data_IF_993394457567
#
_entry.id   IF_993394457567
#
_cell.length_a   1.000
_cell.length_b   1.000
_cell.length_c   1.000
_cell.angle_alpha   90.00
_cell.angle_beta   90.00
_cell.angle_gamma   90.00
#
_symmetry.space_group_name_H-M   'P 1'
#
loop_
_entity.id
_entity.type
_entity.pdbx_description
1 polymer ?
#
# COMPACT_ATOMS: atom_id res chain seq x y z
N UNK A 1 -45.71 -5.07 -51.65
CA UNK A 1 -45.24 -3.93 -50.74
C UNK A 1 -45.19 -4.98 -49.09
N UNK A 2 -44.97 -6.09 -48.76
CA UNK A 2 -45.19 -6.43 -47.56
C UNK A 2 -43.84 -6.86 -47.68
N UNK A 3 -42.70 -6.99 -48.06
CA UNK A 3 -41.37 -6.90 -47.82
C UNK A 3 -40.93 -6.30 -47.17
N UNK A 4 -41.06 -5.45 -47.19
CA UNK A 4 -40.28 -3.93 -46.45
C UNK A 4 -40.83 -4.39 -44.79
N UNK A 5 -41.98 -4.42 -45.01
CA UNK A 5 -42.50 -4.88 -43.00
C UNK A 5 -41.93 -6.10 -42.62
N UNK A 6 -42.06 -7.05 -43.17
CA UNK A 6 -41.21 -8.32 -42.62
C UNK A 6 -39.42 -8.09 -42.18
N UNK A 7 -39.06 -7.24 -42.97
CA UNK A 7 -37.41 -6.72 -42.63
C UNK A 7 -37.13 -5.62 -41.94
N UNK A 8 -38.24 -4.81 -41.49
CA UNK A 8 -38.03 -3.94 -40.42
C UNK A 8 -38.56 -4.73 -39.10
N UNK A 9 -39.12 -5.98 -39.25
CA UNK A 9 -39.63 -6.38 -38.02
C UNK A 9 -38.86 -7.67 -37.54
N UNK A 10 -37.93 -8.40 -38.85
CA UNK A 10 -36.80 -9.39 -38.32
C UNK A 10 -35.67 -8.66 -38.23
N UNK A 11 -35.43 -7.08 -37.78
CA UNK A 11 -34.08 -6.66 -37.42
C UNK A 11 -34.26 -7.08 -35.66
N UNK A 12 -33.49 -8.07 -35.53
CA UNK A 12 -33.00 -7.79 -34.29
C UNK A 12 -32.56 -7.03 -33.79
N UNK A 13 -33.53 -6.54 -32.57
CA UNK A 13 -32.82 -4.80 -31.97
C UNK A 13 -31.84 -5.36 -31.45
N UNK A 14 -30.16 -4.66 -31.77
CA UNK A 14 -29.06 -5.24 -31.05
C UNK A 14 -29.48 -4.57 -29.94
N UNK A 15 -29.50 -5.78 -29.01
CA UNK A 15 -29.24 -5.75 -27.15
C UNK A 15 -28.14 -5.11 -27.09
N UNK A 16 -28.27 -3.75 -27.13
CA UNK A 16 -26.99 -2.75 -26.64
C UNK A 16 -26.67 -3.65 -25.55
N UNK A 17 -25.79 -4.40 -25.17
CA UNK A 17 -24.72 -5.03 -24.05
C UNK A 17 -24.38 -3.61 -23.29
N UNK A 18 -24.99 -3.21 -22.11
CA UNK A 18 -24.34 -2.21 -21.11
C UNK A 18 -23.18 -2.47 -20.84
N UNK A 19 -21.99 -1.94 -21.39
CA UNK A 19 -20.78 -1.52 -20.45
C UNK A 19 -21.12 -1.45 -19.23
N UNK A 20 -20.44 -2.81 -18.34
CA UNK A 20 -20.62 -3.35 -16.94
C UNK A 20 -19.14 -1.68 -17.13
N UNK A 21 -19.99 -0.50 -16.15
CA UNK A 21 -18.97 0.04 -15.62
C UNK A 21 -18.23 -0.44 -14.71
N UNK A 22 -17.09 -0.47 -14.89
CA UNK A 22 -15.62 -0.93 -13.80
C UNK A 22 -15.47 -0.16 -12.38
N UNK A 23 -16.33 -0.23 -11.29
CA UNK A 23 -16.73 0.01 -10.40
C UNK A 23 -15.21 0.86 -9.71
N UNK A 24 -13.95 0.23 -10.43
CA UNK A 24 -12.75 0.89 -9.86
C UNK A 24 -12.16 2.01 -11.04
N UNK A 25 -12.41 2.86 -11.61
CA UNK A 25 -12.24 3.39 -12.98
C UNK A 25 -11.41 4.74 -12.21
N UNK A 26 -11.73 5.15 -11.17
CA UNK A 26 -11.41 6.32 -10.73
C UNK A 26 -11.02 6.37 -9.36
N UNK A 27 -10.10 6.74 -8.32
CA UNK A 27 -9.91 7.58 -6.89
C UNK A 27 -10.82 8.64 -7.08
N UNK A 28 -12.06 8.99 -6.43
CA UNK A 28 -12.44 10.13 -5.68
C UNK A 28 -11.95 10.54 -4.15
N UNK A 29 -11.64 12.13 -4.19
CA UNK A 29 -11.08 12.72 -3.44
C UNK A 29 -11.83 13.89 -3.18
N UNK A 30 -12.19 14.50 -2.14
CA UNK A 30 -12.68 16.18 -2.37
C UNK A 30 -11.44 16.63 -2.26
N UNK A 31 -11.98 17.95 -3.00
CA UNK A 31 -10.92 19.09 -3.34
C UNK A 31 -9.78 19.48 -2.04
N UNK A 32 -10.71 19.31 -1.02
CA UNK A 32 -10.57 19.84 0.66
C UNK A 32 -9.11 19.28 1.01
N UNK A 33 -9.31 17.67 0.86
CA UNK A 33 -8.30 16.68 1.43
C UNK A 33 -7.13 16.60 0.11
N UNK A 34 -7.18 16.40 -0.89
CA UNK A 34 -6.34 16.74 -2.02
C UNK A 34 -5.19 17.99 -1.67
N UNK A 35 -5.85 19.18 -1.42
CA UNK A 35 -5.15 20.65 -0.90
C UNK A 35 -4.29 20.10 -0.14
N UNK A 36 -4.98 19.36 1.20
CA UNK A 36 -4.78 19.14 2.27
C UNK A 36 -3.33 18.01 2.55
N UNK A 37 -3.22 17.59 1.43
CA UNK A 37 -2.29 16.31 1.07
C UNK A 37 -0.77 16.84 0.77
N UNK A 38 -1.23 17.96 -0.46
CA UNK A 38 -0.17 18.58 -0.94
C UNK A 38 0.41 19.68 -0.22
N UNK A 39 -0.20 19.99 0.04
CA UNK A 39 0.20 21.46 0.99
C UNK A 39 0.93 20.94 2.20
N UNK A 40 0.91 19.62 2.96
CA UNK A 40 1.87 18.82 3.72
C UNK A 40 2.88 18.61 3.41
N UNK A 41 2.76 18.08 2.17
CA UNK A 41 3.85 17.78 1.56
C UNK A 41 4.66 18.92 0.79
N UNK A 42 4.32 20.12 0.93
CA UNK A 42 5.39 21.46 0.35
C UNK A 42 5.51 21.86 2.17
N UNK A 43 5.15 22.09 2.55
CA UNK A 43 5.12 22.13 4.51
C UNK A 43 6.60 21.18 4.81
N UNK A 44 6.52 20.09 4.30
CA UNK A 44 7.44 18.80 4.96
C UNK A 44 8.80 19.41 4.29
N UNK A 45 8.40 19.72 3.06
CA UNK A 45 9.97 20.27 2.05
C UNK A 45 10.46 21.54 2.85
N UNK A 46 9.64 22.33 2.99
CA UNK A 46 9.93 23.76 3.43
C UNK A 46 10.57 23.53 4.55
N UNK A 47 10.31 22.94 6.05
CA UNK A 47 10.69 22.57 7.05
C UNK A 47 11.95 21.93 7.14
N UNK A 48 12.64 20.93 6.71
CA UNK A 48 13.23 20.09 6.39
C UNK A 48 15.13 20.48 5.19
N UNK A 49 14.18 21.69 4.30
CA UNK A 49 15.09 21.93 3.15
C UNK A 49 15.45 21.00 2.27
N UNK A 50 15.08 19.54 2.18
CA UNK A 50 15.11 18.51 1.55
C UNK A 50 14.40 17.45 1.39
N UNK A 51 14.59 16.78 0.26
CA UNK A 51 14.02 15.70 -0.11
C UNK A 51 12.80 14.79 0.18
N UNK A 52 12.25 15.21 1.53
CA UNK A 52 11.43 14.02 2.42
C UNK A 52 10.15 13.85 1.77
N UNK A 53 10.14 12.42 2.38
CA UNK A 53 8.61 12.25 1.61
C UNK A 53 7.96 12.50 3.07
N UNK A 54 6.63 12.05 2.89
CA UNK A 54 5.82 11.84 3.88
C UNK A 54 4.22 11.27 3.31
N UNK A 55 4.10 10.68 4.46
CA UNK A 55 2.79 9.66 4.40
C UNK A 55 2.04 9.95 5.55
N UNK A 56 0.39 9.42 4.59
CA UNK A 56 -0.84 9.05 5.30
C UNK A 56 -1.77 8.49 5.06
N UNK A 57 -2.68 8.81 5.32
CA UNK A 57 -4.04 7.81 5.25
C UNK A 57 -5.43 8.77 4.62
N UNK A 58 -5.33 8.11 3.46
CA UNK A 58 -6.90 8.60 3.02
C UNK A 58 -8.00 8.02 3.32
N UNK A 59 -8.92 8.66 4.08
CA UNK A 59 -10.31 8.37 5.36
C UNK A 59 -11.58 9.23 4.66
N UNK A 60 -12.35 8.04 4.79
CA UNK A 60 -13.95 8.53 4.33
C UNK A 60 -14.61 7.71 5.26
N UNK A 61 -16.01 7.97 4.95
CA UNK A 61 -17.16 7.73 6.23
C UNK A 61 -17.23 6.43 6.24
N UNK A 62 -18.03 5.99 7.89
CA UNK A 62 -18.13 4.38 7.39
C UNK A 62 -19.25 3.68 7.13
N UNK A 63 -19.81 4.73 6.11
CA UNK A 63 -20.57 4.29 5.05
C UNK A 63 -19.59 3.21 3.62
N UNK A 64 -19.84 2.06 3.67
CA UNK A 64 -19.24 1.35 2.80
C UNK A 64 -19.33 1.98 1.36
N UNK A 65 -20.50 2.11 0.94
CA UNK A 65 -21.26 2.36 -0.10
C UNK A 65 -20.71 3.70 -0.80
N UNK A 66 -20.01 4.16 0.33
CA UNK A 66 -19.59 5.73 -0.08
C UNK A 66 -17.94 5.54 -0.24
N UNK A 67 -17.11 5.99 -1.64
CA UNK A 67 -15.79 5.39 -1.58
C UNK A 67 -15.02 6.81 -2.41
N UNK A 68 -15.54 7.77 -1.11
CA UNK A 68 -14.64 9.14 -1.64
C UNK A 68 -13.93 9.14 -0.39
N UNK A 69 -12.71 9.47 -0.48
CA UNK A 69 -11.59 9.87 0.45
C UNK A 69 -11.99 11.64 0.31
N UNK A 70 -12.92 12.18 2.37
CA UNK A 70 -13.34 12.82 2.41
C UNK A 70 -11.92 14.14 3.04
N UNK A 71 -10.92 13.49 3.58
CA UNK A 71 -10.03 13.83 4.05
C UNK A 71 -8.58 12.92 4.19
N UNK A 72 -7.40 13.37 4.46
CA UNK A 72 -6.29 12.70 5.03
C UNK A 72 -5.56 13.02 6.10
N UNK A 73 -5.58 11.98 6.43
CA UNK A 73 -4.94 11.75 7.85
C UNK A 73 -3.43 11.61 8.06
N UNK A 74 -2.51 12.45 8.62
CA UNK A 74 -1.09 12.58 8.59
C UNK A 74 -0.99 11.43 9.62
N UNK A 75 0.30 10.29 8.97
CA UNK A 75 0.31 9.57 10.41
C UNK A 75 1.63 9.90 11.36
N UNK A 76 1.52 9.58 12.48
CA UNK A 76 2.12 9.89 13.32
C UNK A 76 3.49 9.50 13.32
N UNK A 77 4.61 10.01 14.13
CA UNK A 77 5.90 9.60 13.86
C UNK A 77 6.63 8.94 13.04
N UNK A 78 6.30 10.10 11.54
CA UNK A 78 7.19 9.42 10.36
C UNK A 78 8.51 9.56 10.52
N UNK A 79 9.05 8.75 10.31
CA UNK A 79 10.51 9.03 9.84
C UNK A 79 11.00 8.42 8.33
N UNK A 80 10.98 9.88 7.75
CA UNK A 80 11.11 10.15 6.68
C UNK A 80 12.61 10.39 6.27
N UNK A 81 13.12 9.68 5.02
CA UNK A 81 14.09 10.14 4.54
C UNK A 81 13.99 10.57 2.98
N UNK A 82 15.27 10.52 1.72
CA UNK A 82 14.72 11.26 0.70
C UNK A 82 14.28 10.37 -0.38
N UNK A 83 13.79 9.23 0.09
CA UNK A 83 13.23 8.13 -0.79
C UNK A 83 12.34 6.58 -0.35
N UNK A 84 12.24 7.49 0.95
CA UNK A 84 11.14 6.32 1.79
C UNK A 84 10.62 6.90 3.23
N UNK A 85 9.74 6.34 3.83
CA UNK A 85 8.58 7.12 4.92
C UNK A 85 8.77 5.36 5.80
N UNK A 86 9.37 5.56 6.91
CA UNK A 86 9.35 4.72 7.70
C UNK A 86 7.92 5.15 8.95
N UNK A 87 7.26 4.10 9.19
CA UNK A 87 6.38 4.52 10.79
C UNK A 87 6.00 3.07 11.41
N UNK A 88 6.67 3.46 12.48
CA UNK A 88 6.91 2.26 14.03
C UNK A 88 5.41 1.80 14.26
N UNK A 89 5.47 0.62 14.36
CA UNK A 89 4.20 -0.23 14.09
C UNK A 89 2.96 -0.11 14.99
N UNK A 90 3.13 0.54 16.10
CA UNK A 90 2.66 1.30 17.45
C UNK A 90 1.79 2.14 16.42
N UNK A 91 3.04 2.88 16.26
CA UNK A 91 1.71 4.39 15.70
C UNK A 91 0.71 4.66 14.54
N UNK A 92 0.64 2.77 13.52
CA UNK A 92 -0.15 2.61 13.07
C UNK A 92 -1.27 2.10 13.43
N UNK A 93 -1.21 1.53 14.33
CA UNK A 93 -2.01 1.24 15.29
C UNK A 93 -2.96 2.71 15.93
N UNK A 94 -1.90 2.82 16.75
CA UNK A 94 -2.59 4.41 17.17
C UNK A 94 -3.41 5.34 16.25
N UNK A 95 -2.53 5.11 15.11
CA UNK A 95 -3.92 6.18 13.66
C UNK A 95 -4.92 5.72 13.67
N UNK A 96 -4.63 4.04 13.56
CA UNK A 96 -6.13 3.08 12.93
C UNK A 96 -7.36 3.74 13.98
N UNK A 97 -6.99 3.65 15.57
CA UNK A 97 -7.55 3.70 16.40
C UNK A 97 -8.11 5.31 16.51
N UNK A 98 -7.56 6.43 16.23
CA UNK A 98 -7.93 7.69 16.13
C UNK A 98 -8.66 8.29 15.04
N UNK A 99 -8.52 7.34 13.76
CA UNK A 99 -9.37 7.87 12.82
C UNK A 99 -10.47 7.27 13.04
N UNK A 100 -10.83 5.71 13.84
CA UNK A 100 -12.10 5.21 13.77
C UNK A 100 -12.73 5.32 15.01
N UNK A 101 -12.13 6.01 16.25
CA UNK A 101 -12.66 6.03 17.41
C UNK A 101 -12.82 7.41 17.73
N UNK A 102 -12.03 8.46 17.26
CA UNK A 102 -12.29 9.60 17.68
C UNK A 102 -12.97 10.30 16.27
N UNK A 103 -12.67 10.41 15.20
CA UNK A 103 -13.12 10.80 13.93
C UNK A 103 -14.24 10.29 13.49
N UNK A 104 -14.50 8.59 13.52
CA UNK A 104 -15.53 8.06 13.59
C UNK A 104 -16.00 7.87 11.93
N UNK A 105 -14.52 7.58 11.51
CA UNK A 105 -14.52 7.72 10.03
C UNK A 105 -13.54 5.98 9.18
N UNK A 106 -13.46 5.81 8.21
CA UNK A 106 -12.70 4.28 8.02
C UNK A 106 -11.46 5.00 7.16
N UNK A 107 -10.34 4.27 7.07
CA UNK A 107 -9.52 4.34 6.15
C UNK A 107 -9.70 3.65 4.71
N UNK A 108 -9.82 4.27 3.53
CA UNK A 108 -9.69 4.07 2.16
C UNK A 108 -8.87 3.52 1.71
N UNK A 109 -7.61 3.93 2.08
CA UNK A 109 -6.56 3.98 1.34
C UNK A 109 -5.26 4.20 1.71
N UNK A 110 -4.21 4.68 1.44
CA UNK A 110 -2.86 5.49 1.73
C UNK A 110 -2.97 6.40 1.05
N UNK A 111 -1.65 7.59 0.82
CA UNK A 111 -0.98 8.42 0.46
C UNK A 111 0.25 8.45 0.91
N UNK A 112 1.11 9.01 0.14
CA UNK A 112 2.66 9.78 0.28
C UNK A 112 2.60 10.60 -0.37
N UNK A 113 4.68 11.55 -0.15
CA UNK A 113 4.74 12.36 -1.34
C UNK A 113 5.99 11.95 -1.80
N UNK A 114 6.43 12.21 -3.23
CA UNK A 114 7.15 12.42 -3.73
C UNK A 114 7.68 13.68 -3.39
N UNK A 115 9.34 14.01 -2.84
CA UNK A 115 9.44 15.04 -2.58
C UNK A 115 8.94 16.14 -4.23
N UNK A 116 10.51 16.20 -4.40
CA UNK A 116 10.43 16.65 -5.99
C UNK A 116 10.65 15.92 -7.37
N UNK A 117 10.23 14.70 -6.73
CA UNK A 117 10.28 13.58 -7.80
C UNK A 117 8.85 13.48 -8.57
N UNK A 118 8.99 13.40 -9.76
CA UNK A 118 7.75 12.58 -10.84
C UNK A 118 7.11 11.92 -9.60
N UNK A 119 5.24 11.86 -9.96
CA UNK A 119 4.79 11.00 -8.86
C UNK A 119 4.36 9.78 -9.54
N UNK A 120 4.98 8.34 -9.11
CA UNK A 120 4.77 7.20 -9.43
C UNK A 120 4.48 6.27 -8.50
N UNK A 121 4.88 4.86 -8.26
CA UNK A 121 5.00 3.87 -7.83
C UNK A 121 6.80 2.94 -7.93
N UNK A 122 6.98 3.11 -6.66
CA UNK A 122 8.46 2.08 -6.68
C UNK A 122 7.84 0.57 -6.09
N UNK A 123 8.57 -0.38 -6.34
CA UNK A 123 8.40 -1.60 -6.18
C UNK A 123 8.15 -1.73 -4.56
N UNK A 124 8.79 -0.52 -3.22
CA UNK A 124 8.15 -0.39 -2.37
C UNK A 124 7.25 -0.34 -1.96
N UNK A 125 6.69 0.77 -2.24
CA UNK A 125 5.28 1.51 -3.19
C UNK A 125 3.87 0.11 -3.33
N UNK A 126 4.52 -0.48 -3.87
CA UNK A 126 3.58 -2.16 -4.59
C UNK A 126 3.32 -3.08 -3.05
N UNK A 127 4.59 -3.26 -2.86
CA UNK A 127 4.99 -4.15 -1.49
C UNK A 127 3.59 -3.49 -0.22
N UNK A 128 3.83 -2.53 -0.30
CA UNK A 128 3.15 -1.28 0.84
C UNK A 128 1.50 -1.44 0.59
N UNK A 129 1.13 -1.13 -0.63
CA UNK A 129 -0.46 -1.49 -1.54
C UNK A 129 -0.88 -2.45 -1.16
N UNK A 130 -0.12 -3.65 -1.76
CA UNK A 130 -0.59 -5.09 -1.01
C UNK A 130 -1.03 -4.93 1.03
N UNK A 131 -0.32 -4.68 1.14
CA UNK A 131 -0.06 -4.96 2.53
C UNK A 131 -1.09 -4.11 3.34
N UNK A 132 -1.48 -2.73 2.79
CA UNK A 132 -2.62 -1.80 2.89
C UNK A 132 -3.87 -2.67 2.15
N UNK A 133 -4.23 -3.31 1.70
CA UNK A 133 -5.74 -4.08 0.89
C UNK A 133 -5.92 -4.50 1.60
N UNK A 134 -4.76 -6.06 1.98
CA UNK A 134 -4.84 -7.16 3.30
C UNK A 134 -5.94 -6.79 4.63
N UNK A 135 -5.40 -5.26 4.78
CA UNK A 135 -5.34 -4.93 6.48
C UNK A 135 -6.91 -4.41 6.58
N UNK A 136 -7.03 -3.45 5.40
CA UNK A 136 -8.20 -2.45 5.37
C UNK A 136 -9.48 -3.94 4.68
N UNK A 137 -9.58 -5.05 4.12
CA UNK A 137 -9.83 -5.29 2.97
C UNK A 137 -11.52 -5.76 3.60
N UNK A 138 -11.63 -6.05 5.32
CA UNK A 138 -13.04 -6.90 6.06
C UNK A 138 -13.91 -5.11 5.79
N UNK A 139 -13.03 -4.11 5.43
CA UNK A 139 -14.06 -2.61 5.76
C UNK A 139 -14.13 -2.05 4.60
N UNK A 140 -13.32 -2.34 3.36
CA UNK A 140 -13.59 -2.07 2.51
C UNK A 140 -13.65 -3.10 1.43
N UNK A 141 -15.00 -3.18 0.68
CA UNK A 141 -15.24 -3.90 -0.32
C UNK A 141 -16.27 -3.76 -0.29
N UNK A 142 -16.78 -4.41 -2.54
CA UNK A 142 -17.75 -4.05 -2.97
C UNK A 142 -18.41 -5.87 -3.22
N UNK A 143 -20.00 -5.89 -3.48
CA UNK A 143 -20.36 -7.14 -3.63
C UNK A 143 -20.64 -6.65 -5.68
N UNK A 144 -19.83 -7.88 -5.92
CA UNK A 144 -19.91 -8.45 -7.05
C UNK A 144 -20.94 -9.43 -7.00
N UNK A 145 -21.14 -9.80 -8.15
CA UNK A 145 -22.03 -11.47 -8.68
C UNK A 145 -21.81 -11.51 -9.89
N UNK A 146 -21.39 -13.06 -9.79
CA UNK A 146 -21.02 -14.15 -10.44
C UNK A 146 -22.03 -15.22 -10.85
N UNK A 147 -22.46 -14.92 -11.92
CA UNK A 147 -23.25 -15.88 -12.62
C UNK A 147 -22.66 -17.26 -13.16
N UNK A 148 -23.24 -18.56 -12.91
CA UNK A 148 -22.34 -19.54 -13.01
C UNK A 148 -23.57 -20.21 -13.30
N UNK A 149 -23.62 -20.56 -14.71
CA UNK A 149 -24.86 -21.55 -15.65
C UNK A 149 -24.86 -23.09 -14.75
N UNK A 150 -25.48 -23.47 -14.11
CA UNK A 150 -25.42 -24.55 -13.48
C UNK A 150 -26.54 -25.71 -14.10
N UNK A 151 -27.45 -25.51 -15.18
CA UNK A 151 -27.78 -26.18 -16.36
C UNK A 151 -28.52 -25.38 -17.47
N UNK A 152 -28.41 -26.03 -18.36
CA UNK A 152 -29.13 -25.22 -19.68
C UNK A 152 -29.37 -26.76 -20.92
N UNK A 153 -30.48 -25.97 -21.58
CA UNK A 153 -31.29 -26.89 -23.17
C UNK A 153 -32.66 -27.54 -22.07
N UNK A 154 -32.09 -29.27 -22.24
CA UNK A 154 -33.02 -29.64 -22.04
C UNK A 154 -33.55 -30.23 -21.02
N UNK A 155 -33.89 -30.02 -20.06
CA UNK A 155 -33.99 -29.55 -18.28
C UNK A 155 -35.21 -30.67 -18.06
N UNK A 156 -35.02 -31.68 -17.38
CA UNK A 156 -35.94 -32.37 -16.73
C UNK A 156 -36.26 -32.62 -15.22
N UNK A 157 -37.56 -32.57 -15.54
CA UNK A 157 -37.90 -31.84 -13.57
C UNK A 157 -38.69 -33.60 -13.25
N UNK A 158 -37.88 -34.15 -12.13
CA UNK A 158 -38.35 -35.31 -11.52
C UNK A 158 -39.09 -35.05 -9.92
N UNK A 159 -40.14 -35.24 -9.44
CA UNK A 159 -40.16 -35.92 -8.15
C UNK A 159 -40.12 -36.98 -7.79
N UNK A 160 -39.32 -36.89 -6.43
CA UNK A 160 -39.28 -38.36 -5.46
C UNK A 160 -39.59 -37.90 -4.41
N UNK A 161 -41.11 -38.81 -4.56
CA UNK A 161 -42.32 -38.07 -3.39
C UNK A 161 -43.15 -36.79 -3.14
N UNK A 162 -43.31 -36.44 -2.12
CA UNK A 162 -43.88 -34.87 -1.50
C UNK A 162 -42.60 -33.92 -0.71
N UNK A 163 -41.44 -34.32 -1.10
CA UNK A 163 -40.31 -33.61 -0.05
C UNK A 163 -39.19 -33.37 -1.05
N UNK A 164 -38.69 -34.09 -2.32
CA UNK A 164 -38.00 -33.39 -2.99
C UNK A 164 -38.28 -33.81 -4.37
N UNK A 165 -38.00 -32.41 -5.30
CA UNK A 165 -37.47 -32.19 -6.80
C UNK A 165 -36.41 -32.06 -7.18
N UNK A 166 -36.29 -33.05 -7.83
CA UNK A 166 -34.70 -32.96 -8.86
C UNK A 166 -34.73 -32.17 -9.99
N UNK A 167 -33.77 -31.19 -10.86
CA UNK A 167 -33.73 -30.59 -12.21
C UNK A 167 -32.23 -31.39 -12.60
N UNK A 168 -32.31 -32.04 -14.01
CA UNK A 168 -31.13 -31.91 -14.03
C UNK A 168 -31.16 -32.15 -15.74
N UNK A 169 -29.74 -31.89 -16.37
CA UNK A 169 -30.11 -31.97 -17.79
C UNK A 169 -30.36 -33.06 -18.05
N UNK A 170 -31.03 -33.35 -19.22
CA UNK A 170 -32.21 -34.74 -19.84
C UNK A 170 -30.70 -35.47 -20.45
N UNK A 171 -29.92 -35.15 -20.79
CA UNK A 171 -28.27 -35.97 -21.78
C UNK A 171 -27.21 -36.07 -20.26
N UNK A 172 -27.01 -35.51 -19.44
CA UNK A 172 -26.75 -35.23 -18.23
C UNK A 172 -26.95 -35.47 -16.90
N UNK A 173 -27.44 -36.56 -16.31
CA UNK A 173 -27.39 -36.56 -15.18
C UNK A 173 -26.52 -36.39 -13.73
N UNK A 174 -25.10 -36.45 -14.29
CA UNK A 174 -24.37 -35.87 -13.19
C UNK A 174 -24.10 -34.67 -12.51
N UNK A 175 -24.67 -33.38 -13.13
CA UNK A 175 -25.16 -32.12 -13.31
C UNK A 175 -26.47 -32.32 -12.47
N UNK A 176 -27.04 -31.87 -11.20
CA UNK A 176 -28.21 -31.59 -10.82
C UNK A 176 -28.51 -31.08 -10.01
N UNK A 177 -29.94 -30.16 -9.75
CA UNK A 177 -30.14 -29.46 -8.41
C UNK A 177 -31.53 -30.10 -7.81
N UNK A 178 -31.08 -30.19 -6.51
CA UNK A 178 -31.92 -30.58 -5.86
C UNK A 178 -32.40 -29.81 -4.86
N UNK A 179 -34.07 -29.69 -4.60
CA UNK A 179 -34.93 -28.97 -3.95
C UNK A 179 -35.44 -29.53 -3.06
N UNK A 180 -35.15 -29.63 -1.66
CA UNK A 180 -35.94 -30.29 -0.43
C UNK A 180 -36.73 -29.08 -0.04
N UNK A 181 -37.96 -29.84 0.41
CA UNK A 181 -39.39 -29.02 0.65
C UNK A 181 -39.40 -30.21 2.46
N UNK A 182 -40.42 -29.21 3.21
CA UNK A 182 -40.81 -29.69 4.36
C UNK A 182 -42.16 -30.71 4.13
N UNK A 183 -42.88 -29.74 2.80
CA UNK A 183 -43.90 -30.52 2.34
C UNK A 183 -44.63 -30.00 1.05
N UNK A 184 -44.62 -30.66 0.43
CA UNK A 184 -46.04 -30.18 -0.90
C UNK A 184 -46.88 -30.71 -1.13
N UNK A 185 -47.87 -29.65 -1.04
CA UNK A 185 -49.19 -30.31 -1.63
C UNK A 185 -49.21 -30.57 -3.21
N UNK A 186 -48.72 -30.09 -3.96
CA UNK A 186 -48.92 -29.75 -5.35
C UNK A 186 -47.42 -29.66 -5.34
N UNK A 187 -46.86 -30.05 -6.64
CA UNK A 187 -45.53 -29.15 -7.23
C UNK A 187 -45.76 -27.53 -8.45
N UNK A 188 -44.97 -26.76 -7.38
CA UNK A 188 -45.12 -25.56 -8.22
C UNK A 188 -44.50 -25.33 -9.28
N UNK A 189 -43.39 -26.03 -9.17
CA UNK A 189 -42.86 -25.96 -10.58
C UNK A 189 -43.08 -27.03 -11.76
N UNK A 190 -44.26 -27.90 -11.85
CA UNK A 190 -44.91 -29.07 -12.69
C UNK A 190 -44.73 -27.93 -14.14
N UNK A 191 -45.73 -27.04 -13.99
CA UNK A 191 -45.42 -26.22 -15.51
C UNK A 191 -44.72 -24.76 -15.94
N UNK A 192 -43.56 -24.46 -15.08
CA UNK A 192 -42.60 -23.51 -15.44
C UNK A 192 -41.94 -24.10 -16.83
N UNK A 193 -42.20 -24.29 -17.31
CA UNK A 193 -40.90 -23.94 -18.52
C UNK A 193 -39.70 -23.41 -17.96
N UNK A 194 -38.72 -24.65 -17.64
CA UNK A 194 -37.44 -23.70 -16.98
C UNK A 194 -35.98 -24.11 -18.23
N UNK A 195 -35.60 -22.88 -18.83
CA UNK A 195 -35.23 -23.23 -20.03
C UNK A 195 -33.33 -23.09 -19.47
N UNK A 196 -33.20 -22.36 -18.52
CA UNK A 196 -31.65 -22.60 -17.84
C UNK A 196 -31.93 -22.21 -16.26
N UNK A 197 -30.45 -22.52 -15.60
CA UNK A 197 -30.96 -22.34 -13.92
C UNK A 197 -29.36 -21.71 -13.86
N UNK A 198 -29.40 -20.63 -13.53
CA UNK A 198 -27.95 -19.85 -13.17
C UNK A 198 -28.10 -19.95 -11.80
N UNK A 199 -27.31 -19.65 -11.66
CA UNK A 199 -26.36 -19.76 -9.55
C UNK A 199 -25.77 -18.44 -9.56
N UNK A 200 -26.39 -16.99 -9.29
CA UNK A 200 -25.69 -15.98 -8.57
C UNK A 200 -24.98 -16.07 -7.40
N UNK A 201 -23.28 -16.45 -7.18
CA UNK A 201 -23.19 -16.31 -6.30
C UNK A 201 -22.63 -14.73 -6.19
N UNK A 202 -22.24 -14.34 -4.76
CA UNK A 202 -21.58 -12.75 -4.47
C UNK A 202 -20.10 -12.97 -4.21
N UNK A 203 -19.78 -12.25 -4.72
CA UNK A 203 -18.44 -12.32 -5.25
C UNK A 203 -17.63 -11.23 -3.98
N UNK A 204 -16.93 -10.71 -3.31
CA UNK A 204 -16.63 -9.74 -2.54
C UNK A 204 -15.33 -9.12 -2.77
N UNK A 205 -15.28 -7.96 -3.21
CA UNK A 205 -13.77 -7.57 -4.11
C UNK A 205 -13.84 -6.34 -3.18
N UNK A 206 -12.22 -6.88 -2.48
CA UNK A 206 -11.66 -5.77 -1.39
C UNK A 206 -10.94 -4.55 -2.26
N UNK A 207 -11.05 -3.41 -1.74
CA UNK A 207 -9.60 -2.86 -2.42
C UNK A 207 -9.29 -1.49 -1.09
N UNK A 208 -8.17 -0.70 -1.85
CA UNK A 208 -7.71 0.23 -1.47
C UNK A 208 -7.08 1.06 -2.45
N UNK A 209 -6.87 2.65 -1.81
CA UNK A 209 -6.65 3.40 -2.85
C UNK A 209 -5.44 3.97 -2.62
N UNK A 210 -4.66 4.46 -4.05
CA UNK A 210 -3.23 4.96 -3.24
C UNK A 210 -3.05 5.70 -4.11
N UNK A 211 -2.74 7.36 -3.48
CA UNK A 211 -2.40 8.37 -4.24
C UNK A 211 -0.87 9.01 -3.94
N UNK A 212 -0.11 9.26 -4.86
CA UNK A 212 1.34 9.85 -5.14
C UNK A 212 1.48 11.23 -5.43
N UNK A 213 1.54 12.12 -4.25
CA UNK A 213 1.47 13.57 -4.42
C UNK A 213 2.88 14.07 -4.44
N UNK A 214 3.47 15.07 -4.93
CA UNK A 214 4.34 15.89 -4.64
C UNK A 214 4.43 17.45 -4.70
N UNK A 215 5.55 17.76 -3.60
CA UNK A 215 6.04 19.21 -3.03
C UNK A 215 5.70 20.42 -4.15
N UNK A 216 5.92 19.88 -5.99
CA UNK A 216 5.53 20.80 -6.34
C UNK A 216 4.58 20.66 -7.58
N UNK A 217 3.36 20.26 -6.89
CA UNK A 217 2.02 20.46 -7.24
C UNK A 217 1.77 19.77 -8.41
N UNK A 218 2.73 18.89 -8.57
CA UNK A 218 2.38 17.95 -10.02
C UNK A 218 0.84 17.74 -10.29
N UNK A 219 0.15 17.26 -11.55
CA UNK A 219 -0.84 16.29 -11.28
C UNK A 219 -0.55 14.66 -10.03
N UNK A 220 -1.18 14.19 -9.46
CA UNK A 220 -0.68 13.00 -8.56
C UNK A 220 -1.02 11.77 -9.60
N UNK A 221 -0.49 11.06 -8.89
CA UNK A 221 -0.70 9.22 -9.33
C UNK A 221 -1.76 8.77 -8.30
N UNK A 222 -2.03 7.96 -9.16
CA UNK A 222 -3.45 7.28 -8.40
C UNK A 222 -3.51 5.83 -8.87
N UNK A 223 -3.39 4.88 -7.84
CA UNK A 223 -3.75 3.77 -7.98
C UNK A 223 -4.88 2.76 -6.75
N UNK A 224 -5.24 1.84 -7.78
CA UNK A 224 -6.58 0.87 -6.75
C UNK A 224 -5.81 -0.87 -7.13
N UNK A 225 -5.49 -0.92 -5.97
CA UNK A 225 -5.25 -2.47 -5.09
C UNK A 225 -6.34 -2.81 -5.02
N UNK A 226 -6.82 -4.53 -5.33
CA UNK A 226 -8.05 -5.24 -5.67
C UNK A 226 -7.82 -6.62 -4.78
N UNK A 227 -8.97 -6.79 -4.19
CA UNK A 227 -8.61 -8.52 -3.50
C UNK A 227 -9.81 -9.04 -4.46
N UNK A 228 -10.35 -9.83 -4.91
CA UNK A 228 -10.91 -11.30 -5.36
C UNK A 228 -10.87 -12.04 -3.99
N UNK A 229 -12.14 -12.24 -3.45
CA UNK A 229 -12.46 -13.53 -2.42
C UNK A 229 -13.13 -14.13 -2.92
N UNK A 230 -13.26 -15.52 -3.56
CA UNK A 230 -14.35 -16.29 -4.20
C UNK A 230 -14.51 -17.15 -2.69
N UNK A 231 -15.81 -17.21 -2.43
CA UNK A 231 -15.79 -17.72 -1.36
C UNK A 231 -16.11 -19.51 -1.60
N UNK A 232 -16.35 -19.76 -3.16
CA UNK A 232 -16.59 -21.39 -3.69
C UNK A 232 -14.92 -21.85 -3.68
N UNK A 233 -13.79 -21.08 -4.09
CA UNK A 233 -12.45 -21.80 -4.21
C UNK A 233 -11.51 -21.26 -3.13
N UNK A 234 -11.97 -20.44 -2.01
CA UNK A 234 -10.85 -20.30 -1.78
C UNK A 234 -9.36 -19.44 -1.96
N UNK A 235 -9.32 -19.13 -3.11
CA UNK A 235 -8.59 -18.29 -3.71
C UNK A 235 -8.81 -16.58 -3.54
N UNK A 236 -7.69 -15.72 -2.84
CA UNK A 236 -7.30 -14.70 -3.10
C UNK A 236 -6.35 -14.21 -4.60
N UNK A 237 -7.04 -13.32 -5.43
CA UNK A 237 -6.44 -12.65 -6.59
C UNK A 237 -6.20 -11.24 -5.78
N UNK A 238 -4.98 -10.89 -6.14
CA UNK A 238 -4.92 -9.65 -5.66
C UNK A 238 -4.33 -8.58 -7.53
N UNK A 239 -4.84 -7.60 -7.48
CA UNK A 239 -4.59 -7.13 -8.62
C UNK A 239 -4.48 -5.91 -8.40
N UNK A 240 -3.58 -4.84 -9.11
CA UNK A 240 -3.53 -3.19 -8.54
C UNK A 240 -3.58 -2.51 -10.21
N UNK A 241 -4.29 -1.07 -10.22
CA UNK A 241 -4.59 -0.76 -11.76
C UNK A 241 -4.33 0.38 -11.32
N UNK A 242 -3.22 1.07 -12.14
CA UNK A 242 -3.21 2.60 -12.26
C UNK A 242 -4.53 3.53 -12.71
N UNK A 243 -4.72 4.56 -11.74
CA UNK A 243 -5.82 5.19 -12.44
C UNK A 243 -6.24 6.92 -12.31
N UNK A 244 -7.05 7.37 -13.08
CA UNK A 244 -6.84 8.95 -12.78
C UNK A 244 -7.81 8.99 -11.10
N UNK A 245 -6.83 9.92 -10.42
CA UNK A 245 -7.47 10.69 -9.41
C UNK A 245 -8.25 11.70 -9.70
N UNK A 246 -9.79 11.57 -9.30
CA UNK A 246 -10.91 12.87 -9.76
C UNK A 246 -11.21 13.77 -8.48
N UNK A 247 -10.56 14.53 -8.31
CA UNK A 247 -10.81 15.74 -7.25
C UNK A 247 -12.48 15.94 -7.60
N UNK A 248 -12.92 16.41 -6.56
CA UNK A 248 -14.73 16.69 -6.58
C UNK A 248 -14.57 17.84 -5.56
N UNK A 249 -14.82 18.82 -6.24
CA UNK A 249 -15.44 20.26 -5.86
C UNK A 249 -16.94 19.84 -4.80
N UNK A 250 -16.60 19.15 -4.05
CA UNK A 250 -17.39 19.54 -2.83
C UNK A 250 -16.95 20.35 -1.34
N UNK A 251 -17.44 21.01 -0.72
CA UNK A 251 -17.46 21.97 0.39
C UNK A 251 -17.07 20.46 1.60
N UNK A 252 -16.34 20.16 2.24
CA UNK A 252 -16.44 19.39 3.29
C UNK A 252 -16.42 20.04 4.61
N UNK A 253 -16.24 21.81 4.73
CA UNK A 253 -16.58 22.56 5.70
C UNK A 253 -14.88 22.51 6.40
N UNK A 254 -13.87 21.51 6.42
CA UNK A 254 -12.48 21.62 6.07
C UNK A 254 -11.76 23.22 6.11
N UNK A 255 -11.74 23.77 7.41
CA UNK A 255 -10.91 25.01 7.24
C UNK A 255 -9.48 23.90 7.11
N UNK A 256 -8.88 24.87 6.11
CA UNK A 256 -7.12 24.57 5.52
C UNK A 256 -6.64 25.89 6.65
N UNK A 257 -6.14 25.19 7.77
CA UNK A 257 -5.21 26.26 8.60
C UNK A 257 -3.74 25.83 8.38
N UNK A 258 -2.99 26.92 7.63
CA UNK A 258 -1.79 26.59 7.50
C UNK A 258 -0.90 26.96 8.71
N UNK A 259 -1.68 27.56 9.75
CA UNK A 259 -0.56 27.51 11.09
C UNK A 259 -0.81 26.05 11.76
N UNK A 260 -1.99 25.43 11.60
CA UNK A 260 -1.97 24.16 12.10
C UNK A 260 -1.06 22.96 11.43
N UNK A 261 -1.42 23.13 10.32
CA UNK A 261 -0.58 22.27 9.10
C UNK A 261 1.10 22.39 9.49
N UNK A 262 1.44 23.78 9.52
CA UNK A 262 2.96 23.61 10.23
C UNK A 262 3.23 22.87 11.21
N UNK A 263 2.27 22.96 12.63
CA UNK A 263 2.05 22.05 13.88
C UNK A 263 2.21 20.52 13.39
N UNK A 264 1.53 20.24 12.81
CA UNK A 264 1.02 18.72 12.28
C UNK A 264 2.42 18.08 11.70
N UNK A 265 2.76 18.81 10.67
CA UNK A 265 4.17 18.21 10.19
C UNK A 265 5.57 18.86 11.05
N UNK A 266 5.42 19.79 12.48
CA UNK A 266 5.84 19.69 13.58
C UNK A 266 6.07 18.29 14.22
N UNK A 267 4.57 18.10 14.47
CA UNK A 267 4.50 16.90 15.50
C UNK A 267 4.95 15.76 15.10
N UNK A 268 4.18 15.38 14.13
CA UNK A 268 3.73 14.33 13.41
C UNK A 268 5.77 13.38 12.65
N UNK A 269 6.15 14.90 12.17
CA UNK A 269 6.95 14.41 11.43
C UNK A 269 8.83 14.11 12.25
N UNK A 270 9.24 12.62 12.77
CA UNK A 270 10.14 12.61 13.64
C UNK A 270 11.38 12.75 12.44
N UNK A 271 12.42 14.26 12.48
CA UNK A 271 13.59 13.73 12.47
C UNK A 271 14.85 12.87 13.21
N UNK A 272 16.02 12.62 12.55
CA UNK A 272 17.17 12.04 12.77
C UNK A 272 17.79 13.12 13.74
N UNK A 273 18.55 12.98 14.63
CA UNK A 273 19.09 14.10 15.16
C UNK A 273 20.10 14.37 14.10
N UNK A 274 20.60 15.46 13.84
CA UNK A 274 21.74 15.92 12.82
C UNK A 274 22.83 15.18 13.33
N UNK A 275 23.51 14.19 12.00
CA UNK A 275 24.41 13.60 12.37
C UNK A 275 25.69 14.26 12.67
N UNK A 276 26.29 14.82 14.08
CA UNK A 276 27.78 15.54 13.73
C UNK A 276 28.79 14.41 13.34
N UNK A 277 29.40 14.32 11.94
CA UNK A 277 30.67 14.11 11.58
C UNK A 277 31.80 14.47 12.73
N UNK A 278 31.80 13.84 13.68
CA UNK A 278 33.11 14.29 14.29
C UNK A 278 33.78 13.78 13.70
N UNK A 279 35.14 14.76 12.98
CA UNK A 279 35.91 14.11 12.36
C UNK A 279 37.24 13.71 13.40
N UNK A 280 36.96 12.09 13.04
CA UNK A 280 38.49 11.45 13.57
C UNK A 280 39.71 12.22 12.90
N UNK A 281 40.00 12.91 13.83
CA UNK A 281 41.31 13.56 13.62
C UNK A 281 42.66 12.38 13.92
N UNK A 282 43.05 11.20 12.57
CA UNK A 282 43.74 10.60 12.94
C UNK A 282 45.07 10.96 13.44
N UNK A 283 44.71 11.01 14.98
CA UNK A 283 46.08 11.15 15.88
C UNK A 283 46.84 9.87 15.87
N UNK A 284 47.66 10.33 14.97
CA UNK A 284 48.98 9.38 14.76
C UNK A 284 49.35 9.52 16.62
N UNK A 285 49.00 8.55 17.62
CA UNK A 285 50.00 8.47 18.44
C UNK A 285 50.89 7.87 17.86
N UNK A 286 52.41 8.82 17.54
CA UNK A 286 53.25 8.37 17.92
C UNK A 286 53.46 8.06 19.32
N UNK A 287 53.33 6.57 19.54
CA UNK A 287 53.25 5.78 20.42
C UNK A 287 55.40 6.08 20.27
N UNK A 288 55.67 7.28 21.09
CA UNK A 288 56.83 7.63 21.68
C UNK A 288 57.19 6.40 22.37
N UNK A 289 57.33 4.47 22.32
CA UNK A 289 58.05 4.18 22.22
C UNK A 289 59.72 5.03 23.46
N UNK A 290 59.16 5.19 24.58
CA UNK A 290 60.43 5.98 25.20
C UNK A 290 61.34 4.61 25.53
N UNK A 291 62.49 4.32 24.86
CA UNK A 291 63.47 3.49 25.08
C UNK A 291 64.58 4.03 26.20
N UNK A 292 64.14 3.21 27.71
CA UNK A 292 65.21 3.47 28.57
C UNK A 292 66.90 3.02 27.93
N UNK A 293 67.50 3.93 27.76
CA UNK A 293 68.81 3.86 27.27
C UNK A 293 69.48 3.25 28.47
N UNK A 294 70.27 1.60 27.46
CA UNK A 294 71.54 1.74 28.36
C UNK A 294 73.14 1.63 27.05
N UNK A 295 73.68 2.56 28.00
CA UNK A 295 75.11 2.79 27.06
C UNK A 295 75.81 1.84 26.63
N UNK A 296 76.37 1.92 25.05
CA UNK A 296 77.06 1.16 24.54
C UNK A 296 77.99 2.23 23.49
N UNK A 297 79.27 2.52 23.47
CA UNK A 297 80.21 3.07 22.93
C UNK A 297 80.29 2.51 21.91
N UNK A 298 80.29 3.24 20.62
CA UNK A 298 81.28 3.74 20.07
C UNK A 298 81.47 4.10 18.28
N UNK A 299 81.60 5.16 17.53
CA UNK A 299 82.10 5.53 16.50
C UNK A 299 81.86 4.89 15.31
N UNK A 300 81.49 5.73 14.43
CA UNK A 300 82.17 6.11 13.00
C UNK A 300 81.23 7.25 12.34
N UNK A 301 82.10 8.08 11.89
CA UNK A 301 82.09 9.15 10.57
C UNK A 301 81.37 8.60 9.16
N UNK A 302 79.95 9.67 9.25
CA UNK A 302 79.51 9.22 7.75
C UNK A 302 78.37 10.75 7.38
N UNK A 303 78.79 10.85 6.25
CA UNK A 303 78.29 12.25 5.68
C UNK A 303 77.04 12.67 4.95
N UNK A 304 76.54 13.47 4.66
CA UNK A 304 75.38 14.38 3.95
C UNK A 304 74.34 13.27 3.83
N UNK A 305 73.51 14.41 3.74
CA UNK A 305 72.91 15.07 2.26
C UNK A 305 71.36 15.81 3.03
N UNK A 306 71.30 17.15 2.86
CA UNK A 306 70.02 17.95 2.94
C UNK A 306 69.23 17.37 2.22
N UNK A 307 68.17 17.17 2.08
CA UNK A 307 66.91 17.59 1.12
C UNK A 307 65.59 18.54 1.70
N UNK A 308 65.69 19.91 1.23
CA UNK A 308 64.73 20.35 1.06
C UNK A 308 63.64 20.35 0.28
N UNK A 309 62.64 20.34 0.74
CA UNK A 309 61.05 20.04 0.06
C UNK A 309 60.56 21.79 -0.28
N UNK A 310 60.55 21.83 -1.34
CA UNK A 310 59.82 22.94 -2.19
C UNK A 310 58.41 22.75 -1.83
N UNK A 311 57.87 24.05 -1.93
CA UNK A 311 56.25 24.52 -1.75
C UNK A 311 56.04 24.80 -3.06
N UNK A 312 55.45 24.04 -4.29
CA UNK A 312 55.16 24.13 -5.47
C UNK A 312 53.53 24.91 -5.43
N UNK A 313 53.23 26.26 -5.89
CA UNK A 313 52.07 26.69 -6.26
C UNK A 313 51.66 25.97 -7.57
N UNK A 314 50.27 25.80 -7.21
CA UNK A 314 49.15 25.46 -8.60
C UNK A 314 49.16 26.88 -9.34
N UNK A 315 48.73 26.37 -10.76
CA UNK A 315 48.48 27.66 -11.78
C UNK A 315 47.53 26.91 -12.44
N UNK A 316 46.24 28.00 -12.28
CA UNK A 316 44.99 27.75 -13.28
C UNK A 316 45.45 27.70 -14.75
N UNK A 317 44.92 26.87 -15.61
CA UNK A 317 44.98 26.98 -16.83
C UNK A 317 44.03 26.32 -17.88
N UNK A 318 43.11 26.70 -18.70
CA UNK A 318 41.95 26.51 -19.80
C UNK A 318 41.52 25.20 -19.88
N UNK A 319 40.31 25.19 -20.65
CA UNK A 319 39.41 24.32 -20.97
C UNK A 319 40.17 23.70 -22.44
N UNK A 320 39.78 22.32 -22.12
CA UNK A 320 39.47 21.79 -23.41
C UNK A 320 37.94 20.90 -23.28
N UNK A 321 37.51 20.79 -24.73
CA UNK A 321 35.86 20.45 -24.90
C UNK A 321 36.09 18.84 -25.65
N UNK A 322 35.35 18.04 -25.11
CA UNK A 322 34.63 17.21 -25.74
C UNK A 322 35.88 15.59 -26.10
N UNK A 323 34.90 14.58 -25.07
CA UNK A 323 35.07 13.52 -25.50
C UNK A 323 33.47 12.59 -25.11
N UNK A 324 32.60 12.01 -25.57
CA UNK A 324 31.23 11.36 -24.75
C UNK A 324 32.27 9.67 -24.27
N UNK A 325 32.17 9.27 -22.78
CA UNK A 325 32.65 8.32 -22.05
C UNK A 325 31.59 7.76 -21.47
N UNK A 326 30.72 6.36 -22.27
CA UNK A 326 29.98 5.55 -21.30
C UNK A 326 30.25 5.23 -20.28
N UNK A 327 29.57 5.69 -19.12
CA UNK A 327 29.51 5.47 -17.80
C UNK A 327 30.03 3.80 -17.28
N UNK A 328 31.14 3.37 -16.39
CA UNK A 328 31.21 1.98 -15.96
C UNK A 328 30.13 2.24 -14.59
N UNK A 329 30.03 1.70 -13.84
CA UNK A 329 28.91 1.73 -12.64
C UNK A 329 30.39 1.90 -11.43
N UNK A 330 30.42 2.61 -11.11
CA UNK A 330 31.68 2.48 -9.49
C UNK A 330 30.72 1.93 -8.68
N UNK A 331 30.92 0.89 -7.84
CA UNK A 331 30.46 -0.11 -6.65
C UNK A 331 30.89 0.91 -5.97
N UNK A 332 30.44 1.79 -4.77
CA UNK A 332 30.92 2.47 -3.72
C UNK A 332 31.57 1.53 -2.34
N UNK A 333 32.09 0.98 -1.93
CA UNK A 333 32.06 0.03 -0.61
C UNK A 333 32.85 1.13 -0.05
N UNK A 334 32.12 1.47 1.15
CA UNK A 334 32.21 2.64 2.12
C UNK A 334 33.45 1.50 2.85
N UNK A 335 34.19 2.79 3.29
CA UNK A 335 35.40 2.39 4.49
C UNK A 335 34.99 1.90 6.10
N UNK A 336 35.14 0.79 6.17
CA UNK A 336 35.04 0.02 7.43
C UNK A 336 35.63 0.92 8.44
N UNK A 337 35.00 1.09 10.06
CA UNK A 337 35.17 1.64 11.31
C UNK A 337 34.98 3.04 11.45
N UNK A 338 33.34 2.62 11.79
CA UNK A 338 33.24 4.21 12.68
C UNK A 338 32.21 2.90 13.93
N UNK A 339 32.86 3.51 14.91
CA UNK A 339 32.44 2.89 16.45
C UNK A 339 31.29 3.71 16.92
N UNK A 340 29.80 2.95 16.70
CA UNK A 340 28.95 4.22 17.76
C UNK A 340 29.13 3.82 19.30
N UNK A 341 29.01 5.33 19.56
CA UNK A 341 28.86 6.04 20.80
C UNK A 341 27.29 5.44 21.15
N UNK A 342 27.11 5.03 22.17
CA UNK A 342 25.45 5.25 22.99
C UNK A 342 25.58 5.62 24.07
N UNK A 343 24.80 7.16 24.25
CA UNK A 343 25.13 8.02 25.39
C UNK A 343 23.33 7.63 25.94
N UNK A 344 23.57 6.73 27.25
CA UNK A 344 22.56 5.76 28.31
C UNK A 344 22.26 7.07 29.23
N UNK A 345 21.16 7.61 28.95
CA UNK A 345 20.55 8.32 30.15
C UNK A 345 19.45 7.62 31.09
N UNK A 346 20.05 7.44 31.93
CA UNK A 346 18.94 5.98 32.64
C UNK A 346 18.05 7.12 33.78
N UNK A 347 17.06 7.30 33.38
CA UNK A 347 16.01 7.67 34.86
C UNK A 347 14.87 7.09 34.56
N UNK A 348 14.29 6.55 36.16
CA UNK A 348 13.56 5.44 36.18
C UNK A 348 11.98 6.25 36.32
N UNK A 349 10.88 5.95 35.78
CA UNK A 349 9.37 5.90 36.17
C UNK A 349 8.94 4.97 36.84
N UNK A 350 8.14 5.05 37.85
CA UNK A 350 7.62 4.40 39.12
C UNK A 350 5.91 4.20 38.13
N UNK A 351 4.97 2.84 38.26
CA UNK A 351 3.94 3.05 37.65
C UNK A 351 3.11 3.01 39.01
N UNK A 352 1.96 4.11 38.88
CA UNK A 352 0.50 4.13 40.02
C UNK A 352 -0.52 3.98 38.98
N UNK A 353 -1.17 3.57 38.84
CA UNK A 353 -2.85 3.40 39.31
C UNK A 353 -3.86 2.84 38.39
N UNK A 354 -4.33 2.02 38.88
CA UNK A 354 -5.56 1.32 38.29
C UNK A 354 -6.91 1.82 38.45
N UNK A 355 -7.85 1.96 37.67
CA UNK A 355 -8.93 2.14 38.05
C UNK A 355 -10.20 1.74 37.02
N UNK A 356 -10.59 0.62 37.16
CA UNK A 356 -12.01 -0.10 36.86
C UNK A 356 -12.89 0.11 35.83
N UNK A 357 -13.79 -0.75 35.10
CA UNK A 357 -14.49 -0.95 34.23
C UNK A 357 -15.75 -0.08 34.54
N UNK A 358 -16.84 0.89 33.38
CA UNK A 358 -17.84 0.95 33.66
C UNK A 358 -19.12 -0.05 33.22
N UNK A 359 -20.10 -0.39 33.65
CA UNK A 359 -21.28 -1.62 33.52
C UNK A 359 -21.47 -0.96 31.62
N UNK A 360 -21.62 -2.16 30.89
CA UNK A 360 -22.88 -1.67 29.42
C UNK A 360 -24.19 -2.34 29.57
N UNK A 361 -24.90 -1.91 29.59
CA UNK A 361 -26.11 -2.28 29.11
C UNK A 361 -26.42 -2.95 28.47
N UNK A 362 -27.42 -4.04 28.41
CA UNK A 362 -27.99 -4.95 27.58
C UNK A 362 -29.02 -3.96 26.34
N UNK A 363 -28.50 -4.51 25.60
CA UNK A 363 -29.53 -3.91 24.39
C UNK A 363 -30.23 -4.81 23.96
N UNK A 364 -31.56 -5.28 23.67
CA UNK A 364 -32.57 -6.85 23.08
C UNK A 364 -32.51 -6.91 21.51
N UNK A 365 -32.59 -7.62 21.49
CA UNK A 365 -32.48 -8.58 20.03
C UNK A 365 -33.37 -8.40 18.96
N UNK A 366 -33.07 -7.28 18.03
CA UNK A 366 -33.16 -8.14 16.73
C UNK A 366 -31.96 -7.29 15.45
N UNK A 367 -31.00 -8.29 15.28
CA UNK A 367 -29.93 -7.24 14.42
C UNK A 367 -28.98 -8.83 14.45
N UNK A 368 -29.36 -10.41 13.82
CA UNK A 368 -28.63 -11.01 13.27
C UNK A 368 -28.29 -10.97 12.20
N UNK A 369 -27.06 -10.27 12.04
CA UNK A 369 -26.33 -10.34 10.56
C UNK A 369 -25.09 -10.04 10.91
N UNK A 370 -24.39 -9.59 12.74
CA UNK A 370 -22.87 -9.30 12.84
C UNK A 370 -22.83 -10.64 13.53
N UNK A 371 -21.98 -11.60 13.02
CA UNK A 371 -21.64 -13.00 13.08
C UNK A 371 -19.82 -12.88 12.75
N UNK A 372 -19.31 -11.67 13.50
CA UNK A 372 -17.31 -11.50 12.97
C UNK A 372 -17.89 -10.35 14.09
N UNK A 373 -17.67 -10.57 15.59
CA UNK A 373 -17.35 -9.31 16.74
C UNK A 373 -16.09 -9.59 16.78
N UNK A 374 -15.48 -7.99 16.23
CA UNK A 374 -15.20 -7.27 17.33
C UNK A 374 -13.50 -7.40 17.88
N UNK A 375 -12.96 -8.72 17.77
CA UNK A 375 -11.74 -8.59 18.01
C UNK A 375 -10.78 -8.98 17.12
N UNK A 376 -10.65 -8.64 15.59
CA UNK A 376 -9.42 -9.18 14.75
C UNK A 376 -8.69 -8.24 15.02
N UNK A 377 -7.54 -8.77 15.58
CA UNK A 377 -6.90 -8.28 16.32
C UNK A 377 -5.42 -7.53 14.85
N UNK A 378 -5.06 -6.28 15.16
CA UNK A 378 -4.04 -5.57 14.63
C UNK A 378 -2.86 -6.33 15.08
N UNK A 379 -2.20 -7.82 14.80
CA UNK A 379 -0.50 -7.90 14.83
C UNK A 379 -0.19 -8.41 13.21
N UNK A 380 0.01 -7.16 12.67
CA UNK A 380 0.72 -6.97 11.29
C UNK A 380 2.29 -7.51 11.77
N UNK A 381 2.56 -8.60 11.93
CA UNK A 381 3.77 -9.17 11.77
C UNK A 381 4.83 -8.62 10.13
N UNK A 382 5.60 -7.59 10.20
CA UNK A 382 6.01 -7.28 9.15
C UNK A 382 7.40 -7.45 9.11
N UNK A 383 8.08 -8.20 7.90
CA UNK A 383 9.75 -8.95 7.60
C UNK A 383 10.14 -7.64 7.71
N UNK A 384 11.34 -7.34 8.14
CA UNK A 384 12.66 -6.78 7.66
C UNK A 384 13.00 -7.52 5.97
N UNK A 385 12.52 -7.57 5.11
CA UNK A 385 13.33 -7.71 3.68
C UNK A 385 14.08 -7.00 3.41
N UNK A 386 15.45 -7.56 3.85
CA UNK A 386 17.11 -7.57 3.19
C UNK A 386 16.67 -8.25 2.03
N UNK A 387 17.53 -7.25 1.13
CA UNK A 387 17.97 -7.49 -0.19
C UNK A 387 18.42 -8.73 -0.44
N UNK A 388 18.39 -9.53 -0.56
CA UNK A 388 18.67 -10.61 -1.07
C UNK A 388 18.30 -10.53 -3.06
N UNK A 389 19.99 -9.94 -3.55
CA UNK A 389 19.82 -10.07 -5.16
C UNK A 389 19.97 -11.27 -4.78
N UNK A 390 19.01 -12.61 -5.47
CA UNK A 390 19.84 -14.02 -6.31
C UNK A 390 19.02 -13.85 -7.78
N UNK A 391 20.62 -13.72 -8.28
CA UNK A 391 20.98 -13.52 -10.04
C UNK A 391 20.23 -15.24 -10.37
N UNK A 392 19.18 -14.65 -10.89
CA UNK A 392 18.62 -15.83 -12.05
C UNK A 392 19.38 -15.76 -13.64
N UNK A 393 20.91 -16.92 -13.54
CA UNK A 393 21.70 -17.01 -15.00
C UNK A 393 20.11 -17.43 -15.87
N UNK A 394 20.45 -16.84 -16.63
CA UNK A 394 19.55 -17.97 -18.62
C UNK A 394 20.67 -19.44 -18.56
N UNK A 395 19.54 -20.40 -18.71
CA UNK A 395 19.93 -21.57 -19.50
C UNK A 395 18.60 -21.92 -20.07
N UNK A 396 18.96 -21.06 -21.45
CA UNK A 396 18.54 -22.04 -22.58
C UNK A 396 18.59 -23.42 -22.91
N UNK A 397 17.99 -24.33 -22.43
CA UNK A 397 18.04 -25.90 -23.63
C UNK A 397 17.07 -26.87 -23.73
N UNK A 398 17.08 -26.66 -24.88
CA UNK A 398 16.41 -27.99 -24.88
C UNK A 398 14.52 -28.22 -25.67
N UNK A 399 15.11 -28.89 -27.05
CA UNK A 399 14.47 -29.95 -27.62
C UNK A 399 12.47 -29.97 -27.98
N UNK A 400 12.58 -29.47 -29.69
CA UNK A 400 11.17 -29.99 -30.39
C UNK A 400 11.77 -30.88 -31.06
N UNK A 401 11.12 -32.48 -31.04
CA UNK A 401 11.21 -33.53 -32.09
C UNK A 401 10.14 -33.70 -33.22
N UNK A 402 10.85 -33.42 -34.56
CA UNK A 402 10.24 -34.42 -35.48
C UNK A 402 10.89 -35.31 -35.88
#
# INVERSE_FOLDING_TARGET
MNKRLDELLSQEVPVEVKKEKNPFSRIYITKDAYVKASLYAQLARERNGSHIECYGYLIGTMDRKNRIAYDVYFAPGQEPNAAHVYIPSEKVIEAGRDIRENLGMRVLGWWHSHATMPTFHSGTDDANHRTIVNQIAASNYINQYTEKEILSGDLKKTMFGDSKLMICDRNNNSKRLEILFSKLDENPLAYLPIEKLVLRTPKKISYAYSMVVNAIGSKPYGEIATVNFCTGCHKNEYQHEKVPVKVLDYKTGLSLNVKELKKEVKSKIVYPPPRVYIPVTAGLNRIFCGGKGKRGKKGKKGKNRQKQVQTGQVQTGPEQVGQEQIGQEQIYTPPEQYKRVKIVDRRRIKPDDVTRPRKLKQLSGDEYDEFFSGKDWFEAHLFDIGDDEEDDGTNTGGVNNE
#
